data_IF_460841824813
#
_entry.id   IF_460841824813
#
_cell.length_a   1.000
_cell.length_b   1.000
_cell.length_c   1.000
_cell.angle_alpha   90.00
_cell.angle_beta   90.00
_cell.angle_gamma   90.00
#
_symmetry.space_group_name_H-M   'P 1'
#
loop_
_entity.id
_entity.type
_entity.pdbx_description
1 polymer ?
#
# COMPACT_ATOMS: atom_id res chain seq x y z
N UNK A 1 -0.58 16.48 3.00
CA UNK A 1 0.11 14.73 3.29
C UNK A 1 1.08 15.24 2.38
N UNK A 2 2.29 14.52 3.04
CA UNK A 2 3.65 14.86 3.28
C UNK A 2 4.02 13.39 2.40
N UNK A 3 4.71 13.15 2.02
CA UNK A 3 5.34 11.19 1.27
C UNK A 3 5.40 11.07 2.29
N UNK A 4 6.58 11.41 3.24
CA UNK A 4 7.05 10.89 4.45
C UNK A 4 6.31 10.36 5.58
N UNK A 5 5.26 10.98 5.66
CA UNK A 5 4.07 10.28 6.86
C UNK A 5 3.24 9.84 5.93
N UNK A 6 2.97 9.00 4.96
CA UNK A 6 2.60 8.50 4.35
C UNK A 6 3.46 7.08 4.13
N UNK A 7 4.91 7.00 4.02
CA UNK A 7 6.00 6.33 3.57
C UNK A 7 6.03 5.28 4.83
N UNK A 8 6.14 6.08 6.17
CA UNK A 8 6.51 5.77 7.61
C UNK A 8 5.18 5.12 8.14
N UNK A 9 3.77 5.14 7.62
CA UNK A 9 2.58 4.62 7.79
C UNK A 9 2.66 2.98 7.15
N UNK A 10 3.43 2.97 6.24
CA UNK A 10 3.54 1.67 5.27
C UNK A 10 4.26 0.93 6.06
N UNK A 11 5.50 1.46 6.53
CA UNK A 11 6.63 0.70 6.66
C UNK A 11 6.20 0.07 8.28
N UNK A 12 5.50 0.89 8.80
CA UNK A 12 4.55 0.73 10.31
C UNK A 12 3.76 -0.44 10.08
N UNK A 13 3.33 -0.86 9.07
CA UNK A 13 1.90 -2.09 8.49
C UNK A 13 2.98 -3.06 7.98
N UNK A 14 3.74 -2.54 7.23
CA UNK A 14 4.24 -3.80 6.34
C UNK A 14 5.53 -4.43 6.75
N UNK A 15 6.39 -3.70 7.79
CA UNK A 15 8.08 -3.92 8.04
C UNK A 15 8.19 -4.20 9.57
N UNK A 16 7.31 -3.16 10.12
CA UNK A 16 7.64 -3.72 11.46
C UNK A 16 8.08 -1.84 11.91
N UNK A 17 8.41 -0.98 11.09
CA UNK A 17 9.68 0.15 12.01
C UNK A 17 8.46 1.58 11.98
N UNK A 18 8.70 2.13 12.68
CA UNK A 18 8.12 3.25 13.10
C UNK A 18 8.30 4.32 11.61
N UNK A 19 9.29 4.66 11.55
CA UNK A 19 9.84 5.42 10.25
C UNK A 19 10.76 4.20 9.12
N UNK A 20 10.43 4.77 8.01
CA UNK A 20 11.01 3.93 6.57
C UNK A 20 12.66 3.98 6.71
N UNK A 21 13.43 2.64 7.10
CA UNK A 21 14.59 2.55 7.23
C UNK A 21 15.33 2.62 5.89
N UNK A 22 14.78 2.56 4.39
CA UNK A 22 15.48 2.68 3.51
C UNK A 22 15.45 3.93 2.81
N UNK A 23 15.31 5.06 3.20
CA UNK A 23 15.08 6.30 2.94
C UNK A 23 16.40 6.56 2.66
N UNK A 24 16.65 7.00 1.03
CA UNK A 24 17.60 8.02 0.34
C UNK A 24 17.33 9.60 0.40
N UNK A 25 17.86 10.48 0.87
CA UNK A 25 17.64 11.84 1.13
C UNK A 25 17.79 12.06 -0.65
N UNK A 26 18.62 11.02 -1.94
CA UNK A 26 19.05 11.66 -3.02
C UNK A 26 17.85 11.28 -3.99
N UNK A 27 16.71 10.90 -3.19
CA UNK A 27 15.66 9.93 -4.27
C UNK A 27 14.69 11.24 -4.67
N UNK A 28 14.22 11.21 -5.72
CA UNK A 28 12.75 11.89 -6.01
C UNK A 28 11.41 10.96 -5.52
N UNK A 29 11.09 11.44 -4.57
CA UNK A 29 9.58 11.00 -3.99
C UNK A 29 8.52 11.98 -4.87
N UNK A 30 7.57 10.61 -5.53
CA UNK A 30 6.40 11.26 -6.17
C UNK A 30 4.81 10.95 -5.59
N UNK A 31 4.46 11.49 -5.08
CA UNK A 31 2.55 11.31 -4.65
C UNK A 31 1.43 11.08 -5.89
N UNK A 32 1.36 9.64 -6.01
CA UNK A 32 0.08 9.71 -6.92
C UNK A 32 -0.66 9.53 -6.32
N UNK A 33 -2.01 10.48 -6.22
CA UNK A 33 -3.30 10.60 -6.08
C UNK A 33 -3.97 9.39 -7.40
N UNK A 34 -4.55 7.91 -7.13
CA UNK A 34 -5.57 7.60 -7.98
C UNK A 34 -6.47 7.59 -7.88
N UNK A 35 -7.62 7.99 -8.63
CA UNK A 35 -9.18 7.72 -8.45
C UNK A 35 -9.03 6.36 -9.35
N UNK A 36 -9.91 5.27 -8.70
CA UNK A 36 -9.68 4.08 -9.24
C UNK A 36 -11.26 4.28 -9.98
N UNK A 37 -11.19 4.34 -11.67
CA UNK A 37 -12.44 4.24 -12.23
C UNK A 37 -12.70 3.03 -12.82
N UNK A 38 -12.41 1.70 -12.54
CA UNK A 38 -12.91 0.24 -12.25
C UNK A 38 -12.31 -0.39 -12.14
N UNK A 39 -12.67 -1.67 -11.10
CA UNK A 39 -12.08 -2.62 -10.33
C UNK A 39 -12.36 -3.97 -11.14
N UNK A 40 -11.45 -4.42 -11.65
CA UNK A 40 -12.09 -5.97 -12.07
C UNK A 40 -10.81 -6.98 -10.59
N UNK A 41 -12.02 -7.66 -10.22
CA UNK A 41 -11.59 -8.73 -8.88
C UNK A 41 -11.52 -10.13 -9.75
N UNK A 42 -10.58 -10.84 -9.79
CA UNK A 42 -10.33 -12.32 -10.20
C UNK A 42 -10.68 -13.36 -8.69
N UNK A 43 -11.55 -13.96 -8.57
CA UNK A 43 -12.10 -14.87 -7.84
C UNK A 43 -12.22 -16.03 -8.00
N UNK A 44 -11.37 -16.76 -7.71
CA UNK A 44 -11.91 -18.46 -7.66
C UNK A 44 -12.98 -18.44 -6.96
N UNK A 45 -14.00 -19.40 -8.02
CA UNK A 45 -15.17 -20.49 -7.39
C UNK A 45 -14.59 -21.18 -6.35
N UNK A 46 -14.50 -20.90 -5.32
CA UNK A 46 -14.69 -22.26 -4.56
C UNK A 46 -16.47 -22.15 -3.59
N UNK A 47 -16.99 -22.55 -4.37
CA UNK A 47 -18.27 -23.55 -3.49
C UNK A 47 -18.28 -24.30 -2.47
N UNK A 48 -18.34 -23.64 -1.14
CA UNK A 48 -18.69 -24.34 0.22
C UNK A 48 -20.04 -24.36 0.03
N UNK A 49 -20.40 -25.35 -0.73
CA UNK A 49 -21.95 -26.18 0.28
C UNK A 49 -21.98 -26.49 1.57
N UNK A 50 -23.05 -25.58 2.16
CA UNK A 50 -23.33 -25.67 3.85
C UNK A 50 -24.28 -26.63 3.85
N UNK A 51 -24.37 -26.86 4.99
CA UNK A 51 -25.31 -28.24 4.99
C UNK A 51 -26.68 -28.42 4.70
#
# INVERSE_FOLDING_TARGET
>A
ENGDEVIDRLAKKYIGADVYPFHQPDETRVTILIEPTKVFSMGSATVVAAP
#
